data_IF_369369785681
#
_entry.id   IF_369369785681
#
_cell.length_a   1.000
_cell.length_b   1.000
_cell.length_c   1.000
_cell.angle_alpha   90.00
_cell.angle_beta   90.00
_cell.angle_gamma   90.00
#
_symmetry.space_group_name_H-M   'P 1'
#
loop_
_entity.id
_entity.type
_entity.pdbx_description
1 polymer ?
#
# COMPACT_ATOMS: atom_id res chain seq x y z
N UNK A 1 44.72 -60.01 -6.34
CA UNK A 1 43.34 -61.11 -7.00
C UNK A 1 42.37 -60.91 -6.27
N UNK A 2 41.09 -60.27 -7.22
CA UNK A 2 39.40 -60.24 -6.71
C UNK A 2 39.42 -58.53 -6.03
N UNK A 3 38.74 -57.72 -6.77
CA UNK A 3 37.28 -57.11 -7.43
C UNK A 3 36.69 -57.11 -6.37
N UNK A 4 36.52 -55.67 -6.81
CA UNK A 4 34.63 -55.20 -6.75
C UNK A 4 34.61 -53.98 -5.73
N UNK A 5 33.90 -53.32 -5.49
CA UNK A 5 32.61 -52.63 -6.62
C UNK A 5 32.16 -51.24 -6.32
N UNK A 6 32.35 -50.08 -6.66
CA UNK A 6 32.26 -49.46 -6.72
C UNK A 6 30.69 -48.82 -7.23
N UNK A 7 29.22 -49.16 -6.57
CA UNK A 7 28.28 -48.90 -6.57
C UNK A 7 27.60 -47.64 -6.68
N UNK A 8 28.08 -46.47 -7.60
CA UNK A 8 27.41 -45.25 -7.62
C UNK A 8 25.40 -45.34 -7.76
N UNK A 9 24.84 -44.40 -6.48
CA UNK A 9 23.44 -44.27 -6.51
C UNK A 9 23.58 -42.62 -5.77
N UNK A 10 23.14 -41.40 -6.16
CA UNK A 10 21.90 -41.56 -7.12
C UNK A 10 21.18 -40.20 -6.85
N UNK A 11 21.90 -39.03 -7.05
CA UNK A 11 20.97 -37.37 -6.25
C UNK A 11 19.86 -37.20 -7.45
N UNK A 12 18.81 -37.15 -6.65
CA UNK A 12 17.62 -36.62 -7.87
C UNK A 12 18.06 -35.00 -8.57
N UNK A 13 17.94 -35.28 -9.65
CA UNK A 13 18.25 -33.51 -10.54
C UNK A 13 17.14 -33.02 -10.39
N UNK A 14 17.06 -31.75 -9.68
CA UNK A 14 16.35 -30.75 -9.91
C UNK A 14 16.55 -30.23 -11.13
N UNK A 15 15.31 -29.92 -11.82
CA UNK A 15 15.03 -28.80 -13.20
C UNK A 15 15.70 -27.92 -12.93
N UNK A 16 16.66 -27.24 -13.49
CA UNK A 16 16.77 -25.92 -13.97
C UNK A 16 16.09 -25.24 -15.18
N UNK A 17 15.18 -24.71 -14.79
CA UNK A 17 14.42 -24.14 -16.29
C UNK A 17 14.65 -22.69 -15.63
N UNK A 18 15.51 -21.59 -16.35
CA UNK A 18 15.56 -20.04 -16.49
C UNK A 18 14.75 -19.89 -17.14
N UNK A 19 14.15 -18.33 -16.90
CA UNK A 19 12.76 -17.64 -17.62
C UNK A 19 14.37 -17.57 -19.18
N UNK A 20 13.59 -17.10 -20.33
CA UNK A 20 14.35 -16.54 -21.46
C UNK A 20 13.99 -15.32 -21.58
N UNK A 21 15.03 -14.38 -21.50
CA UNK A 21 14.92 -13.05 -22.09
C UNK A 21 14.03 -13.13 -23.79
N UNK A 22 13.44 -12.19 -23.42
CA UNK A 22 12.74 -11.64 -25.17
C UNK A 22 13.90 -11.00 -25.45
N UNK A 23 14.71 -11.14 -26.99
CA UNK A 23 15.36 -10.88 -28.06
C UNK A 23 14.90 -9.82 -28.18
N UNK A 24 16.31 -8.54 -28.54
CA UNK A 24 15.92 -7.74 -29.64
C UNK A 24 15.59 -7.81 -31.07
N UNK A 25 14.14 -7.50 -31.39
CA UNK A 25 14.24 -7.54 -32.97
C UNK A 25 13.75 -6.08 -33.88
N UNK A 26 14.96 -5.56 -34.39
CA UNK A 26 15.28 -4.33 -35.18
C UNK A 26 14.14 -4.18 -35.97
N UNK A 27 12.98 -3.05 -36.33
CA UNK A 27 12.33 -2.86 -36.81
C UNK A 27 11.92 -1.26 -37.40
N UNK A 28 12.57 -0.95 -38.13
CA UNK A 28 12.97 0.78 -37.86
C UNK A 28 11.28 1.17 -39.09
N UNK A 29 10.56 2.68 -38.57
CA UNK A 29 9.58 3.45 -39.06
C UNK A 29 9.90 4.64 -38.97
N UNK A 30 10.16 5.69 -39.32
CA UNK A 30 10.13 7.17 -39.20
C UNK A 30 8.67 7.12 -39.62
N UNK A 31 8.34 8.32 -38.40
CA UNK A 31 7.61 9.25 -38.16
C UNK A 31 7.69 10.44 -37.45
N UNK A 32 7.94 11.61 -38.24
CA UNK A 32 7.98 13.21 -37.65
C UNK A 32 7.60 13.33 -36.77
N UNK A 33 8.27 14.44 -36.37
CA UNK A 33 8.18 15.77 -35.31
C UNK A 33 6.76 15.97 -35.49
N UNK A 34 5.64 16.84 -34.30
CA UNK A 34 5.13 17.92 -34.31
C UNK A 34 4.93 18.12 -32.98
N UNK A 35 5.44 19.38 -33.15
CA UNK A 35 5.61 20.41 -31.70
C UNK A 35 4.10 20.32 -31.84
N UNK A 36 3.28 20.78 -30.38
CA UNK A 36 1.58 21.36 -30.13
C UNK A 36 1.53 21.27 -29.14
N UNK A 37 1.34 22.55 -28.27
CA UNK A 37 0.64 22.57 -27.07
C UNK A 37 0.21 22.04 -26.12
N UNK A 38 0.68 22.23 -24.45
CA UNK A 38 -0.60 22.55 -23.33
C UNK A 38 -1.60 21.12 -22.96
N UNK A 39 -0.97 19.98 -22.41
CA UNK A 39 -1.67 19.21 -21.75
C UNK A 39 -1.52 19.76 -20.13
N UNK A 40 -2.51 20.71 -20.01
CA UNK A 40 -2.79 21.12 -18.68
C UNK A 40 -3.69 20.75 -17.96
N UNK A 41 -3.45 19.90 -17.00
CA UNK A 41 -4.27 19.28 -15.93
C UNK A 41 -5.55 18.57 -16.29
N UNK A 42 -5.28 17.90 -17.21
CA UNK A 42 -6.90 16.98 -17.51
C UNK A 42 -7.25 16.37 -16.24
N UNK A 43 -7.87 16.63 -15.28
CA UNK A 43 -8.51 16.09 -14.28
C UNK A 43 -9.48 14.73 -14.90
N UNK A 44 -8.63 13.90 -13.71
CA UNK A 44 -9.21 12.34 -14.13
C UNK A 44 -11.08 12.64 -13.63
N UNK A 45 -11.49 11.88 -14.37
CA UNK A 45 -13.19 11.65 -14.41
C UNK A 45 -13.63 10.77 -13.27
N UNK A 46 -13.90 10.90 -12.32
CA UNK A 46 -14.37 10.10 -10.90
C UNK A 46 -15.50 9.31 -11.17
N UNK A 47 -16.51 9.47 -12.16
CA UNK A 47 -17.96 8.50 -12.33
C UNK A 47 -17.57 7.22 -12.48
N UNK A 48 -17.55 6.99 -11.44
CA UNK A 48 -17.86 5.19 -11.68
C UNK A 48 -19.05 5.15 -10.54
N UNK A 49 -19.33 4.07 -10.84
CA UNK A 49 -20.27 3.42 -9.98
C UNK A 49 -19.88 2.39 -9.14
N UNK A 50 -19.65 2.51 -7.61
CA UNK A 50 -19.19 1.08 -6.62
C UNK A 50 -19.93 0.45 -6.85
N UNK A 51 -19.68 -1.42 -7.50
CA UNK A 51 -20.66 -2.35 -7.24
C UNK A 51 -20.25 -2.48 -5.69
N UNK A 52 -21.84 -3.30 -5.39
CA UNK A 52 -21.90 -3.34 -4.10
C UNK A 52 -20.60 -4.19 -3.37
N UNK A 53 -19.60 -4.04 -1.96
CA UNK A 53 -18.22 -4.73 -1.73
C UNK A 53 -18.95 -5.97 -1.21
N UNK A 54 -18.15 -7.32 -1.46
CA UNK A 54 -18.65 -8.63 -0.44
C UNK A 54 -17.92 -8.07 0.83
N UNK A 55 -18.81 -8.69 1.83
CA UNK A 55 -18.96 -8.71 3.31
C UNK A 55 -17.44 -9.04 3.44
N UNK A 56 -17.07 -10.20 3.01
CA UNK A 56 -15.45 -10.64 3.61
C UNK A 56 -14.76 -10.64 2.10
N UNK A 57 -13.26 -10.88 2.42
CA UNK A 57 -12.50 -11.08 1.72
C UNK A 57 -12.20 -12.20 1.17
N UNK A 58 -13.10 -13.73 1.42
CA UNK A 58 -12.46 -14.99 1.20
C UNK A 58 -13.98 -15.28 1.09
N UNK A 59 -13.97 -16.71 0.42
CA UNK A 59 -14.87 -17.15 0.18
C UNK A 59 -15.50 -17.95 1.59
N UNK A 60 -16.75 -17.42 2.01
CA UNK A 60 -17.30 -18.71 3.33
C UNK A 60 -17.92 -20.01 2.99
N UNK A 61 -18.27 -20.69 3.58
CA UNK A 61 -19.60 -22.24 3.92
C UNK A 61 -20.79 -20.98 3.18
N UNK A 62 -21.22 -21.39 2.45
CA UNK A 62 -22.86 -20.66 1.94
C UNK A 62 -23.33 -20.08 3.10
N UNK A 63 -24.08 -20.98 4.16
CA UNK A 63 -24.45 -20.53 5.29
C UNK A 63 -23.88 -19.71 5.88
N UNK A 64 -22.56 -19.46 6.21
CA UNK A 64 -22.24 -18.78 7.05
C UNK A 64 -21.85 -17.29 6.27
N UNK A 65 -21.76 -17.38 4.89
CA UNK A 65 -21.93 -16.44 4.06
C UNK A 65 -23.20 -15.57 4.30
N UNK A 66 -24.40 -15.98 4.23
CA UNK A 66 -25.58 -15.89 3.99
C UNK A 66 -26.26 -15.48 5.56
N UNK A 67 -25.61 -15.84 6.47
CA UNK A 67 -25.88 -15.60 7.86
C UNK A 67 -24.96 -13.82 7.82
N UNK A 68 -23.64 -13.97 7.62
CA UNK A 68 -22.78 -12.79 7.67
C UNK A 68 -23.68 -11.81 7.03
N UNK A 69 -24.30 -12.03 5.56
CA UNK A 69 -24.57 -11.12 4.89
C UNK A 69 -25.69 -10.43 5.36
N UNK A 70 -26.50 -11.14 6.50
CA UNK A 70 -28.30 -10.15 6.83
C UNK A 70 -27.62 -9.62 8.47
N UNK A 71 -26.70 -9.99 8.89
CA UNK A 71 -25.65 -8.51 10.12
C UNK A 71 -25.75 -7.72 10.18
N UNK A 72 -26.09 -6.74 11.04
CA UNK A 72 -26.12 -5.44 10.64
C UNK A 72 -25.07 -4.60 10.65
N UNK A 73 -23.79 -5.03 10.78
CA UNK A 73 -22.73 -4.82 10.47
C UNK A 73 -22.54 -4.73 8.81
N UNK A 74 -23.24 -5.77 8.19
CA UNK A 74 -23.14 -6.20 6.83
C UNK A 74 -23.95 -5.07 6.29
N UNK A 75 -25.20 -4.87 6.70
CA UNK A 75 -26.26 -3.51 6.21
C UNK A 75 -25.57 -2.61 6.38
N UNK A 76 -24.96 -2.22 8.01
CA UNK A 76 -24.06 -1.08 7.76
C UNK A 76 -22.98 -0.40 6.86
N UNK A 77 -22.38 -2.03 6.54
CA UNK A 77 -21.38 -1.97 5.25
C UNK A 77 -21.85 -1.74 3.60
N UNK A 78 -23.05 -1.85 3.09
CA UNK A 78 -23.68 -1.49 2.22
C UNK A 78 -24.39 -0.12 1.98
N UNK A 79 -24.61 0.49 3.69
CA UNK A 79 -24.93 2.20 3.76
C UNK A 79 -23.73 2.70 3.60
N UNK A 80 -22.64 2.29 3.90
CA UNK A 80 -21.46 3.67 3.77
C UNK A 80 -20.58 3.58 2.22
N UNK A 81 -20.98 1.92 1.98
CA UNK A 81 -21.09 2.42 0.40
C UNK A 81 -21.41 2.78 -0.65
N UNK A 82 -22.60 3.25 -0.32
CA UNK A 82 -24.11 3.99 -0.87
C UNK A 82 -23.35 5.48 -0.64
N UNK A 83 -23.20 5.96 0.60
CA UNK A 83 -22.39 6.92 1.12
C UNK A 83 -21.47 7.19 0.28
N UNK A 84 -20.29 6.57 0.08
CA UNK A 84 -19.26 6.59 -0.47
C UNK A 84 -19.43 6.61 -1.83
N UNK A 85 -20.22 5.91 -2.80
CA UNK A 85 -20.91 6.10 -3.86
C UNK A 85 -21.37 7.45 -4.32
N UNK A 86 -22.56 8.00 -3.24
CA UNK A 86 -23.18 9.77 -3.27
C UNK A 86 -21.74 10.40 -3.35
N UNK A 87 -20.89 10.37 -2.19
CA UNK A 87 -19.80 11.32 -2.24
C UNK A 87 -19.12 11.59 -3.12
N UNK A 88 -18.90 10.12 -3.73
CA UNK A 88 -17.71 10.42 -5.19
C UNK A 88 -18.50 11.43 -6.48
N UNK A 89 -20.00 10.89 -6.40
CA UNK A 89 -20.64 11.74 -7.43
C UNK A 89 -20.84 13.48 -7.42
N UNK A 90 -21.03 13.70 -5.44
CA UNK A 90 -21.03 15.23 -5.38
C UNK A 90 -19.42 15.97 -5.49
N UNK A 91 -18.44 15.27 -5.53
CA UNK A 91 -16.99 15.46 -5.81
C UNK A 91 -16.70 15.77 -7.29
N UNK A 92 -17.41 14.84 -8.15
CA UNK A 92 -17.43 15.22 -9.62
C UNK A 92 -17.86 16.43 -9.97
N UNK A 93 -19.20 16.64 -9.44
CA UNK A 93 -20.26 17.31 -9.54
C UNK A 93 -19.60 18.64 -9.05
N UNK A 94 -18.44 18.83 -8.03
CA UNK A 94 -18.37 20.44 -7.62
C UNK A 94 -16.86 20.72 -8.42
N UNK A 95 -16.06 19.09 -9.04
CA UNK A 95 -15.10 19.28 -10.10
C UNK A 95 -15.52 20.04 -11.27
N UNK A 96 -16.26 19.44 -11.71
CA UNK A 96 -16.96 20.02 -12.60
C UNK A 96 -17.83 21.39 -13.01
N UNK A 97 -17.77 21.88 -11.46
CA UNK A 97 -18.18 23.14 -11.30
C UNK A 97 -17.01 24.25 -11.15
N UNK A 98 -16.20 23.59 -10.92
CA UNK A 98 -15.13 24.43 -10.21
C UNK A 98 -13.78 24.82 -11.57
N UNK A 99 -13.81 23.79 -12.50
CA UNK A 99 -13.11 23.81 -14.00
C UNK A 99 -13.67 25.24 -14.47
N UNK A 100 -14.97 25.83 -14.46
CA UNK A 100 -15.40 27.43 -14.96
C UNK A 100 -14.83 28.11 -14.52
N UNK A 101 -14.41 28.42 -13.19
CA UNK A 101 -13.35 29.40 -12.50
C UNK A 101 -12.28 29.18 -13.10
N UNK A 102 -11.28 27.77 -12.97
CA UNK A 102 -9.79 27.77 -13.42
C UNK A 102 -9.83 28.30 -15.06
N UNK A 103 -10.83 27.54 -15.77
CA UNK A 103 -11.04 28.26 -17.14
C UNK A 103 -10.81 29.62 -17.36
N UNK A 104 -11.87 30.50 -16.31
CA UNK A 104 -11.53 31.93 -15.91
C UNK A 104 -10.41 32.18 -16.25
N UNK A 105 -9.75 31.76 -15.08
CA UNK A 105 -8.44 32.25 -14.80
C UNK A 105 -7.41 32.36 -15.60
N UNK A 106 -7.25 30.91 -16.55
CA UNK A 106 -6.64 30.61 -17.73
C UNK A 106 -6.59 31.72 -18.64
N UNK A 107 -7.72 31.78 -18.96
CA UNK A 107 -7.97 32.95 -20.13
C UNK A 107 -7.83 33.99 -19.51
N UNK A 108 -8.15 34.72 -18.74
CA UNK A 108 -7.54 36.04 -18.10
C UNK A 108 -6.16 35.97 -17.88
N UNK A 109 -5.49 35.07 -17.41
CA UNK A 109 -3.90 35.33 -17.20
C UNK A 109 -3.63 35.03 -19.16
N UNK A 110 -3.96 34.26 -19.82
CA UNK A 110 -3.63 34.65 -21.23
C UNK A 110 -3.61 35.44 -21.75
N UNK A 111 -4.71 36.47 -22.07
CA UNK A 111 -5.21 37.79 -22.17
C UNK A 111 -3.77 38.86 -21.77
N UNK A 112 -3.48 38.65 -20.40
CA UNK A 112 -2.92 39.42 -19.53
C UNK A 112 -1.17 39.13 -20.03
N UNK A 113 -0.71 38.02 -20.44
CA UNK A 113 0.68 37.72 -21.28
C UNK A 113 0.34 37.97 -22.65
N UNK A 114 -0.88 37.77 -23.21
CA UNK A 114 -0.55 38.57 -24.87
C UNK A 114 -0.50 39.78 -25.10
N UNK A 115 -1.33 40.29 -24.06
CA UNK A 115 -1.73 42.00 -23.81
C UNK A 115 -0.22 42.98 -23.35
N UNK A 116 0.68 41.85 -22.85
CA UNK A 116 2.04 42.52 -22.06
C UNK A 116 1.70 43.40 -20.59
N UNK A 117 0.10 43.44 -20.40
CA UNK A 117 0.42 44.82 -19.53
C UNK A 117 -1.16 44.29 -18.65
N UNK A 118 -0.76 44.49 -17.38
CA UNK A 118 -1.57 43.92 -15.92
C UNK A 118 -1.92 45.32 -15.42
N UNK A 119 -3.72 45.60 -16.39
CA UNK A 119 -4.70 46.56 -15.62
C UNK A 119 -4.81 46.68 -14.54
N UNK A 120 -5.16 47.70 -13.82
CA UNK A 120 -5.64 47.54 -12.25
C UNK A 120 -7.12 46.65 -12.48
N UNK A 121 -7.80 46.43 -13.49
CA UNK A 121 -9.38 45.93 -13.47
C UNK A 121 -8.90 44.54 -13.95
N UNK A 122 -7.88 44.00 -14.46
CA UNK A 122 -7.71 42.75 -14.77
C UNK A 122 -6.77 42.09 -13.22
N UNK A 123 -6.05 42.72 -12.79
CA UNK A 123 -5.60 42.14 -11.27
C UNK A 123 -6.62 42.09 -10.29
N UNK A 124 -7.87 43.15 -9.98
CA UNK A 124 -8.75 42.77 -9.68
C UNK A 124 -9.22 41.34 -9.29
N UNK A 125 -9.65 41.53 -11.19
CA UNK A 125 -10.60 40.38 -11.40
C UNK A 125 -9.86 39.33 -11.10
N UNK A 126 -8.56 38.85 -11.55
CA UNK A 126 -7.61 38.08 -11.25
C UNK A 126 -7.56 37.32 -9.62
N UNK A 127 -7.55 38.36 -9.08
CA UNK A 127 -7.48 38.24 -7.36
C UNK A 127 -8.79 37.92 -6.97
N UNK A 128 -9.90 38.52 -7.31
CA UNK A 128 -11.18 38.02 -6.68
C UNK A 128 -11.31 35.96 -7.17
N UNK A 129 -10.99 35.91 -8.52
CA UNK A 129 -11.34 34.89 -9.43
C UNK A 129 -10.02 33.64 -8.76
N UNK A 130 -9.05 33.93 -7.98
CA UNK A 130 -8.05 32.96 -6.88
C UNK A 130 -8.39 32.91 -5.98
N UNK A 131 -9.42 34.06 -5.10
CA UNK A 131 -9.80 33.85 -3.99
C UNK A 131 -10.90 33.03 -4.31
N UNK A 132 -11.75 32.86 -5.19
CA UNK A 132 -12.73 31.90 -5.00
C UNK A 132 -12.35 30.73 -5.35
N UNK A 133 -11.44 30.20 -6.23
CA UNK A 133 -10.95 29.27 -6.63
C UNK A 133 -10.46 28.28 -5.42
N UNK A 134 -9.57 29.21 -4.16
CA UNK A 134 -9.15 28.82 -3.37
C UNK A 134 -10.51 28.18 -2.34
N UNK A 135 -11.27 28.84 -2.25
CA UNK A 135 -12.83 28.26 -1.34
C UNK A 135 -13.15 27.17 -2.15
N UNK A 136 -13.11 27.20 -3.34
CA UNK A 136 -13.89 25.89 -4.18
C UNK A 136 -13.17 24.65 -3.86
N UNK A 137 -11.67 24.88 -4.03
CA UNK A 137 -10.65 23.54 -3.77
C UNK A 137 -11.25 23.22 -2.24
N UNK A 138 -11.21 24.39 -1.00
CA UNK A 138 -11.53 24.12 -0.03
C UNK A 138 -12.98 22.95 0.22
N UNK A 139 -14.10 23.19 -0.23
CA UNK A 139 -14.81 22.50 -0.52
C UNK A 139 -14.85 21.30 -0.91
N UNK A 140 -13.76 20.84 -2.11
CA UNK A 140 -13.44 19.57 -2.72
C UNK A 140 -13.11 18.94 -1.65
N UNK A 141 -12.00 19.64 -0.72
CA UNK A 141 -10.98 19.03 -0.07
C UNK A 141 -11.87 18.24 1.10
N UNK A 142 -13.04 19.14 1.25
CA UNK A 142 -13.74 18.48 2.77
C UNK A 142 -14.51 17.25 2.21
N UNK A 143 -15.08 17.22 0.50
CA UNK A 143 -15.83 16.14 0.27
C UNK A 143 -14.78 15.33 0.37
N UNK A 144 -13.49 15.22 -0.38
CA UNK A 144 -12.36 13.80 -0.67
C UNK A 144 -11.96 13.79 1.07
N UNK A 145 -12.41 14.86 1.96
CA UNK A 145 -12.15 13.95 3.58
C UNK A 145 -12.90 13.27 3.59
N UNK A 146 -14.04 13.60 3.81
CA UNK A 146 -15.47 12.60 3.64
C UNK A 146 -15.53 11.61 2.99
N UNK A 147 -15.15 11.29 2.09
CA UNK A 147 -14.96 10.11 1.09
C UNK A 147 -13.64 8.85 1.70
N UNK A 148 -13.04 9.46 2.20
CA UNK A 148 -11.88 9.11 2.76
C UNK A 148 -12.27 8.62 4.11
N UNK A 149 -12.72 9.10 5.49
CA UNK A 149 -13.35 8.63 6.30
C UNK A 149 -14.43 7.53 6.02
N UNK A 150 -15.02 7.76 5.16
CA UNK A 150 -16.33 6.54 4.80
C UNK A 150 -15.65 5.34 4.53
N UNK A 151 -14.38 5.32 3.57
CA UNK A 151 -13.22 4.28 3.09
C UNK A 151 -13.02 4.00 4.40
N UNK A 152 -12.36 4.40 5.52
CA UNK A 152 -11.80 3.87 7.12
C UNK A 152 -13.16 3.12 7.95
N UNK A 153 -14.30 4.06 7.47
CA UNK A 153 -15.08 3.32 7.85
C UNK A 153 -15.58 1.49 7.49
N UNK A 154 -15.88 1.42 6.28
CA UNK A 154 -15.80 0.81 5.41
C UNK A 154 -14.85 -0.44 5.81
N UNK A 155 -13.45 0.01 5.99
CA UNK A 155 -12.37 -1.08 6.15
C UNK A 155 -12.22 -1.33 7.89
N UNK A 156 -13.09 -0.91 8.32
CA UNK A 156 -13.10 -1.11 10.00
C UNK A 156 -14.19 -2.06 9.96
N UNK A 157 -15.52 -1.82 9.60
CA UNK A 157 -16.46 -3.11 9.48
C UNK A 157 -16.22 -4.69 8.86
N UNK A 158 -15.77 -3.83 7.82
CA UNK A 158 -14.67 -5.35 7.07
C UNK A 158 -13.81 -6.43 7.84
N UNK A 159 -12.85 -5.58 8.60
CA UNK A 159 -12.17 -5.78 9.43
C UNK A 159 -12.59 -6.53 10.71
N UNK A 160 -13.85 -6.29 11.50
CA UNK A 160 -14.11 -6.66 12.20
C UNK A 160 -15.17 -7.99 12.02
N UNK A 161 -16.27 -8.45 10.87
CA UNK A 161 -16.22 -9.25 9.98
C UNK A 161 -15.36 -9.95 9.41
N UNK A 162 -14.30 -9.77 9.53
CA UNK A 162 -13.31 -10.74 9.24
C UNK A 162 -12.79 -11.62 10.50
N UNK A 163 -12.82 -10.66 11.69
CA UNK A 163 -12.24 -11.17 13.18
C UNK A 163 -13.38 -11.91 13.87
N UNK A 164 -14.52 -12.00 13.10
CA UNK A 164 -15.51 -12.44 13.43
C UNK A 164 -16.05 -14.05 12.58
N UNK A 165 -15.38 -14.13 11.84
CA UNK A 165 -15.56 -15.02 10.80
C UNK A 165 -14.62 -16.13 11.13
N UNK A 166 -13.15 -15.38 11.46
CA UNK A 166 -12.30 -16.50 11.68
C UNK A 166 -12.64 -17.32 12.98
N UNK A 167 -13.58 -16.61 14.15
CA UNK A 167 -13.97 -16.44 15.47
C UNK A 167 -15.02 -18.00 15.36
N UNK A 168 -15.69 -18.10 14.47
CA UNK A 168 -16.56 -19.07 14.09
C UNK A 168 -16.04 -20.10 13.74
N UNK A 169 -15.23 -20.42 13.96
CA UNK A 169 -14.19 -21.68 12.95
C UNK A 169 -14.03 -21.86 11.94
N UNK A 170 -14.09 -20.73 10.95
CA UNK A 170 -13.54 -20.54 9.58
C UNK A 170 -12.31 -20.80 9.90
N UNK A 171 -11.55 -21.71 9.35
CA UNK A 171 -9.62 -21.36 9.57
C UNK A 171 -9.50 -21.45 7.86
N UNK A 172 -10.16 -21.36 6.45
CA UNK A 172 -10.06 -21.12 5.67
C UNK A 172 -8.33 -20.97 4.84
N UNK A 173 -8.00 -22.12 4.46
CA UNK A 173 -6.73 -22.57 3.63
C UNK A 173 -6.54 -21.40 2.50
N UNK A 174 -5.15 -20.73 2.78
CA UNK A 174 -5.30 -19.75 1.46
C UNK A 174 -4.21 -20.55 0.66
N UNK A 175 -4.21 -21.23 -0.55
CA UNK A 175 -3.81 -21.19 -1.67
C UNK A 175 -2.87 -19.93 -1.88
N UNK A 176 -1.43 -20.34 -2.03
CA UNK A 176 -0.27 -19.34 -2.38
C UNK A 176 -0.97 -17.99 -3.41
N UNK A 177 -1.89 -18.66 -4.45
CA UNK A 177 -1.91 -17.35 -5.45
C UNK A 177 -3.06 -16.61 -4.74
N UNK A 178 -3.76 -16.78 -3.63
CA UNK A 178 -5.02 -16.16 -3.48
C UNK A 178 -4.32 -15.29 -2.20
N UNK A 179 -3.30 -15.57 -1.45
CA UNK A 179 -2.27 -14.65 -0.56
C UNK A 179 -1.55 -13.50 -0.82
N UNK A 180 -0.69 -14.07 -2.13
CA UNK A 180 -0.42 -13.17 -3.25
C UNK A 180 -1.11 -11.92 -3.65
N UNK A 181 -1.89 -12.44 -4.28
CA UNK A 181 -3.16 -11.56 -4.47
C UNK A 181 -3.87 -10.68 -3.52
N UNK A 182 -3.97 -10.87 -2.51
CA UNK A 182 -4.33 -10.20 -1.30
C UNK A 182 -3.12 -9.48 -0.68
N UNK A 183 -1.87 -9.39 -0.68
CA UNK A 183 -1.21 -8.89 -0.31
C UNK A 183 -0.81 -7.81 -1.03
N UNK A 184 -0.80 -8.34 -2.40
CA UNK A 184 -0.97 -6.79 -3.81
C UNK A 184 -2.49 -6.01 -3.21
N UNK A 185 -3.44 -6.57 -3.18
CA UNK A 185 -4.23 -5.30 -2.77
C UNK A 185 -4.28 -4.78 -1.53
N UNK A 186 -3.68 -5.78 -0.30
CA UNK A 186 -3.54 -4.53 1.05
C UNK A 186 -2.72 -3.51 0.63
N UNK A 187 -1.44 -3.57 -0.19
CA UNK A 187 -0.31 -2.53 -0.27
C UNK A 187 -1.60 -1.34 -1.32
N UNK A 188 -2.05 -1.79 -2.69
CA UNK A 188 -2.27 -1.04 -3.64
C UNK A 188 -3.47 -0.28 -2.73
N UNK A 189 -4.47 -0.88 -2.21
CA UNK A 189 -5.40 0.30 -1.24
C UNK A 189 -5.27 0.43 -0.40
N UNK A 190 -3.93 0.83 0.13
CA UNK A 190 -2.90 1.53 1.50
C UNK A 190 -3.34 3.36 1.20
N UNK A 191 -4.33 3.86 2.00
CA UNK A 191 -4.76 5.05 1.77
C UNK A 191 -3.39 6.09 1.78
N UNK A 192 -3.42 7.11 0.73
CA UNK A 192 -2.40 8.13 1.17
C UNK A 192 -2.89 9.36 2.20
N UNK A 193 -1.60 9.34 3.08
CA UNK A 193 -2.44 10.54 3.87
C UNK A 193 -2.24 12.18 3.08
N UNK A 194 -3.69 12.57 3.76
CA UNK A 194 -3.33 13.95 3.00
C UNK A 194 -3.59 14.28 4.28
N UNK A 195 -2.69 15.71 4.45
CA UNK A 195 -2.63 16.56 5.66
C UNK A 195 -2.88 17.88 4.96
N UNK A 196 -3.20 19.30 6.26
CA UNK A 196 -3.20 20.11 5.60
C UNK A 196 -1.60 20.89 5.58
N UNK A 197 -1.24 21.82 5.52
CA UNK A 197 -0.42 22.80 5.13
C UNK A 197 1.26 22.56 6.36
N UNK A 198 0.40 22.45 6.82
CA UNK A 198 1.81 22.67 8.17
C UNK A 198 1.39 21.69 9.03
N UNK A 199 0.12 20.08 8.85
CA UNK A 199 -0.21 19.54 9.06
C UNK A 199 1.59 18.22 9.05
N UNK A 200 1.92 17.82 10.34
CA UNK A 200 3.17 16.55 10.11
C UNK A 200 2.43 14.85 9.61
N UNK A 201 3.20 14.64 9.15
CA UNK A 201 2.56 13.38 8.84
C UNK A 201 2.32 12.08 9.94
N UNK A 202 1.49 11.54 10.56
CA UNK A 202 1.07 11.09 11.52
C UNK A 202 1.73 9.79 11.92
N UNK A 203 2.12 9.02 13.01
CA UNK A 203 2.91 7.73 13.01
C UNK A 203 1.85 6.90 12.37
N UNK A 204 3.02 5.94 11.69
CA UNK A 204 2.33 4.74 10.79
C UNK A 204 2.40 5.55 9.63
N UNK A 205 2.60 6.47 9.03
CA UNK A 205 2.24 7.64 7.80
C UNK A 205 3.82 6.87 6.91
N UNK A 206 4.06 6.18 5.90
CA UNK A 206 5.08 6.08 5.12
C UNK A 206 6.41 5.52 5.99
N UNK A 207 7.13 6.30 6.43
CA UNK A 207 8.75 5.94 6.93
C UNK A 207 8.63 6.09 8.50
N UNK A 208 7.27 7.21 8.82
CA UNK A 208 6.94 7.64 10.25
C UNK A 208 6.63 6.55 10.99
N UNK A 209 7.94 6.22 12.45
CA UNK A 209 7.86 5.68 13.43
C UNK A 209 6.55 5.26 14.67
N UNK A 210 5.89 4.05 14.75
CA UNK A 210 5.05 4.14 15.86
C UNK A 210 5.02 4.82 17.14
N UNK A 211 4.03 5.43 17.98
CA UNK A 211 4.63 5.61 18.84
C UNK A 211 5.24 4.74 20.12
N UNK A 212 5.82 4.85 21.27
CA UNK A 212 6.25 4.38 21.80
C UNK A 212 5.50 3.76 22.75
N UNK A 213 4.24 3.59 22.97
CA UNK A 213 3.20 2.69 23.68
C UNK A 213 2.36 2.20 22.43
N UNK A 214 2.70 2.47 21.41
CA UNK A 214 1.63 1.85 20.12
C UNK A 214 1.59 0.48 20.47
N UNK A 215 0.51 -0.30 20.38
CA UNK A 215 -0.18 -1.59 20.23
C UNK A 215 -0.80 -1.85 19.72
N UNK A 216 -0.86 -2.64 18.49
CA UNK A 216 -0.70 -3.31 17.35
C UNK A 216 -2.53 -4.08 17.42
N UNK A 217 -3.63 -3.62 16.48
CA UNK A 217 -4.42 -4.25 16.98
C UNK A 217 -4.88 -5.41 16.78
N UNK A 218 -5.75 -6.68 17.12
CA UNK A 218 -5.98 -7.60 16.90
C UNK A 218 -6.37 -7.87 15.61
N UNK A 219 -5.82 -8.89 14.26
CA UNK A 219 -6.31 -8.84 13.29
C UNK A 219 -5.52 -7.69 12.25
N UNK A 220 -4.48 -6.76 12.49
CA UNK A 220 -4.12 -6.07 11.94
C UNK A 220 -2.58 -7.09 11.38
N UNK A 221 -2.02 -6.76 10.54
CA UNK A 221 -0.90 -7.43 10.04
C UNK A 221 0.59 -6.14 10.31
N UNK A 222 1.31 -7.32 11.05
CA UNK A 222 2.85 -6.79 11.40
C UNK A 222 3.96 -7.71 10.83
N UNK A 223 5.31 -7.13 10.70
CA UNK A 223 6.53 -7.68 11.05
C UNK A 223 6.77 -8.56 12.14
N UNK A 224 6.88 -9.85 12.12
CA UNK A 224 7.04 -10.20 13.18
C UNK A 224 8.35 -11.27 13.85
N UNK A 225 9.19 -10.92 14.56
CA UNK A 225 10.50 -11.75 14.77
C UNK A 225 10.50 -13.16 14.99
N UNK A 226 10.16 -14.22 14.47
CA UNK A 226 10.05 -15.40 14.94
C UNK A 226 11.52 -16.08 15.36
N UNK A 227 11.60 -17.54 15.93
CA UNK A 227 13.08 -18.39 15.50
C UNK A 227 12.59 -19.16 15.23
N UNK A 228 13.32 -19.73 14.18
CA UNK A 228 12.94 -21.02 13.35
C UNK A 228 13.54 -22.46 14.20
N UNK A 229 13.39 -23.80 13.72
CA UNK A 229 12.98 -24.37 14.15
C UNK A 229 15.15 -24.60 14.10
N UNK A 230 15.97 -24.13 13.34
CA UNK A 230 17.45 -24.34 13.19
C UNK A 230 18.10 -23.07 14.51
N UNK A 231 16.98 -22.49 14.90
CA UNK A 231 17.39 -21.04 15.88
C UNK A 231 17.69 -20.25 15.21
N UNK A 232 17.71 -20.06 14.05
CA UNK A 232 18.18 -18.94 12.79
C UNK A 232 16.47 -17.96 13.35
N UNK A 233 16.25 -16.50 13.64
CA UNK A 233 15.85 -15.46 13.41
C UNK A 233 15.06 -14.80 11.76
N UNK A 234 13.68 -15.05 11.63
CA UNK A 234 13.53 -14.28 10.45
C UNK A 234 12.07 -13.82 11.30
N UNK A 235 12.19 -12.45 10.21
CA UNK A 235 11.13 -11.29 10.01
C UNK A 235 10.17 -11.65 8.68
N UNK A 236 9.00 -12.21 9.88
CA UNK A 236 7.69 -12.99 8.74
C UNK A 236 6.79 -11.83 9.12
N UNK A 237 6.29 -11.70 7.95
CA UNK A 237 4.74 -11.03 8.24
C UNK A 237 3.66 -12.28 8.82
N UNK A 238 3.08 -11.20 10.14
CA UNK A 238 2.16 -12.42 10.50
C UNK A 238 0.78 -11.52 11.10
N UNK A 239 -0.40 -12.29 11.14
CA UNK A 239 -1.53 -11.35 11.72
C UNK A 239 -1.21 -11.56 13.81
N UNK A 240 -2.09 -10.45 13.97
CA UNK A 240 -2.20 -10.54 15.69
C UNK A 240 -3.38 -11.43 15.82
N UNK A 241 -3.55 -12.09 16.23
CA UNK A 241 -4.53 -12.75 17.17
C UNK A 241 -5.06 -12.78 18.27
N UNK A 242 -4.12 -11.97 19.16
CA UNK A 242 -4.11 -11.30 20.61
C UNK A 242 -2.87 -10.52 21.37
N UNK A 243 -3.36 -9.88 22.09
CA UNK A 243 -2.21 -9.04 22.65
C UNK A 243 -2.24 -9.40 24.22
N UNK A 244 -1.95 -9.51 25.47
CA UNK A 244 -2.25 -9.67 26.99
C UNK A 244 -1.34 -8.51 27.85
N UNK A 245 -2.34 -7.58 28.26
CA UNK A 245 -1.58 -6.29 28.90
C UNK A 245 -0.97 -6.84 29.81
N UNK A 246 -1.42 -7.60 30.40
CA UNK A 246 -0.23 -7.80 31.84
C UNK A 246 1.28 -8.23 31.57
N UNK A 247 1.34 -9.13 30.19
CA UNK A 247 2.39 -9.43 30.06
C UNK A 247 3.43 -8.55 29.36
N UNK A 248 2.61 -7.73 28.32
CA UNK A 248 2.87 -7.40 27.14
C UNK A 248 3.37 -8.53 26.22
N UNK A 249 2.52 -9.30 26.05
CA UNK A 249 2.93 -10.29 24.99
C UNK A 249 1.96 -10.09 23.63
N UNK A 250 2.18 -10.37 22.53
CA UNK A 250 1.30 -11.10 21.65
C UNK A 250 1.40 -12.05 21.21
N UNK A 251 0.30 -12.40 21.18
CA UNK A 251 0.03 -14.06 19.96
C UNK A 251 0.03 -13.60 18.59
N UNK A 252 0.29 -13.85 17.82
CA UNK A 252 0.63 -13.72 16.19
C UNK A 252 0.44 -15.08 15.21
N UNK A 253 -0.31 -14.99 14.72
CA UNK A 253 -0.17 -16.34 13.39
C UNK A 253 0.52 -16.17 12.26
N UNK A 254 1.18 -16.90 11.75
CA UNK A 254 2.00 -17.14 10.42
C UNK A 254 0.83 -16.22 9.17
N UNK A 255 0.58 -15.64 8.27
CA UNK A 255 0.09 -15.62 6.87
C UNK A 255 0.51 -16.84 6.16
N UNK A 256 1.29 -17.14 6.18
CA UNK A 256 1.91 -18.82 5.50
C UNK A 256 0.99 -19.34 6.12
N UNK A 257 0.50 -20.42 4.91
CA UNK A 257 -0.92 -20.91 5.37
C UNK A 257 0.11 -22.47 5.60
N UNK A 258 0.62 -22.93 5.37
CA UNK A 258 1.90 -24.04 5.37
C UNK A 258 2.23 -24.19 6.53
N UNK A 259 2.72 -23.33 7.19
CA UNK A 259 3.57 -23.40 8.73
C UNK A 259 2.33 -22.90 9.97
N UNK A 260 1.49 -21.92 9.47
CA UNK A 260 0.25 -21.79 10.52
C UNK A 260 0.81 -21.48 12.05
N UNK A 261 1.90 -21.22 12.11
CA UNK A 261 2.56 -21.34 13.62
C UNK A 261 2.26 -20.34 14.62
N UNK A 262 1.79 -20.50 15.42
CA UNK A 262 0.98 -19.62 16.51
C UNK A 262 2.01 -19.45 17.49
N UNK A 263 3.21 -17.90 17.24
CA UNK A 263 3.98 -17.78 18.03
C UNK A 263 3.47 -16.82 19.40
N UNK A 264 4.31 -16.86 20.14
CA UNK A 264 4.07 -15.55 21.30
C UNK A 264 5.04 -14.99 21.47
N UNK A 265 5.00 -13.78 21.10
CA UNK A 265 6.17 -12.56 20.95
C UNK A 265 5.61 -11.45 21.70
N UNK A 266 7.59 -10.97 22.25
CA UNK A 266 7.49 -9.79 23.14
C UNK A 266 7.22 -8.65 21.95
N UNK A 267 6.49 -7.57 22.87
CA UNK A 267 6.41 -6.52 21.79
C UNK A 267 7.76 -5.96 21.09
N UNK A 268 9.30 -6.09 21.56
CA UNK A 268 10.49 -5.93 20.70
C UNK A 268 10.41 -6.70 19.44
N UNK A 269 9.33 -7.91 19.51
CA UNK A 269 9.75 -8.63 18.07
C UNK A 269 8.42 -8.68 17.11
N UNK A 270 7.80 -7.36 17.20
CA UNK A 270 6.37 -7.01 16.70
C UNK A 270 6.89 -5.70 16.49
N UNK A 271 6.71 -5.47 14.78
CA UNK A 271 6.59 -4.36 14.41
C UNK A 271 5.03 -3.61 13.31
N UNK A 272 4.47 -2.72 13.67
CA UNK A 272 3.73 -2.32 12.74
C UNK A 272 4.00 -2.18 11.58
N UNK A 273 2.74 -2.43 10.36
CA UNK A 273 3.04 -2.11 8.91
C UNK A 273 2.49 -0.70 9.01
N UNK A 274 3.31 0.50 7.97
CA UNK A 274 2.28 1.52 7.68
C UNK A 274 0.84 1.22 7.24
N UNK A 275 0.07 2.55 8.15
CA UNK A 275 -1.56 2.47 7.95
C UNK A 275 -1.89 3.40 7.12
N UNK A 276 -0.98 3.99 6.13
CA UNK A 276 -0.67 4.95 5.19
C UNK A 276 0.43 5.36 4.34
N UNK A 277 0.22 5.56 3.04
CA UNK A 277 1.41 6.06 2.01
C UNK A 277 1.80 7.21 2.68
N UNK A 278 3.01 7.85 2.47
CA UNK A 278 3.55 9.08 1.92
C UNK A 278 3.01 9.40 0.75
N UNK A 279 3.39 10.69 0.67
CA UNK A 279 2.64 11.18 -0.68
C UNK A 279 4.47 11.73 -1.07
N UNK A 280 5.02 11.14 -2.29
CA UNK A 280 6.25 11.73 -2.33
C UNK A 280 6.11 13.65 -2.52
N UNK A 281 4.96 14.03 -3.32
CA UNK A 281 5.15 15.58 -3.71
C UNK A 281 4.75 16.42 -2.49
N UNK A 282 4.17 15.89 -1.41
CA UNK A 282 3.75 16.75 -0.27
C UNK A 282 4.29 16.49 1.00
N UNK A 283 4.94 15.15 1.33
CA UNK A 283 5.34 14.24 2.84
C UNK A 283 6.78 14.13 2.08
N UNK A 284 7.69 14.21 1.50
CA UNK A 284 8.64 13.89 0.97
C UNK A 284 9.54 13.00 1.80
N UNK A 285 9.88 13.99 3.35
CA UNK A 285 10.25 13.85 4.51
C UNK A 285 9.67 11.97 5.50
N UNK A 286 8.08 11.57 4.89
CA UNK A 286 7.64 10.45 5.33
C UNK A 286 8.04 9.49 4.47
N UNK A 287 8.75 9.30 3.79
CA UNK A 287 9.72 8.04 2.77
C UNK A 287 11.18 7.95 3.64
N UNK A 288 11.85 6.73 2.48
CA UNK A 288 13.14 6.32 3.35
C UNK A 288 13.80 6.98 2.56
N UNK A 289 14.77 7.46 2.62
CA UNK A 289 15.62 8.24 1.37
C UNK A 289 16.63 6.58 0.76
N UNK A 290 17.11 7.44 -0.59
CA UNK A 290 17.94 6.75 -0.99
C UNK A 290 19.37 6.37 -0.54
N UNK A 291 20.02 4.91 -0.35
CA UNK A 291 20.74 4.69 0.22
C UNK A 291 20.18 4.32 1.70
N UNK A 292 19.35 4.41 2.35
CA UNK A 292 18.98 3.68 3.66
C UNK A 292 18.70 2.16 3.75
N UNK A 293 19.08 1.96 5.05
CA UNK A 293 18.98 0.19 4.89
C UNK A 293 17.84 -0.02 5.99
N UNK A 294 16.74 -1.20 4.89
CA UNK A 294 15.85 -1.30 5.45
C UNK A 294 15.47 -2.95 5.13
N UNK A 295 14.47 -3.21 5.95
CA UNK A 295 13.53 -4.31 5.74
C UNK A 295 12.51 -4.83 5.00
N UNK A 296 12.46 -4.93 4.05
CA UNK A 296 11.50 -5.48 3.10
C UNK A 296 11.08 -6.48 2.90
N UNK A 297 10.12 -6.96 2.18
CA UNK A 297 9.20 -7.92 1.87
C UNK A 297 9.65 -8.69 0.74
N UNK A 298 10.19 -9.48 0.63
CA UNK A 298 10.72 -9.97 -0.64
C UNK A 298 9.21 -10.75 -1.47
N UNK A 299 9.65 -10.13 -2.97
CA UNK A 299 8.61 -10.71 -3.81
C UNK A 299 8.09 -12.29 -3.93
N UNK A 300 6.69 -12.67 -3.97
CA UNK A 300 6.56 -13.62 -3.52
C UNK A 300 6.58 -14.56 -2.15
N UNK A 301 6.96 -13.83 -1.16
CA UNK A 301 7.14 -14.94 0.03
C UNK A 301 6.62 -13.67 0.72
N UNK A 302 6.33 -14.17 2.15
CA UNK A 302 5.68 -13.86 3.67
C UNK A 302 6.95 -13.33 4.30
N UNK A 303 8.20 -13.26 4.05
CA UNK A 303 9.30 -12.65 4.94
C UNK A 303 9.59 -11.43 4.55
N UNK A 304 10.76 -10.66 5.75
CA UNK A 304 11.27 -9.59 5.62
C UNK A 304 12.64 -9.89 5.39
N UNK A 305 13.50 -8.96 4.57
CA UNK A 305 14.66 -9.34 4.67
C UNK A 305 15.74 -8.31 4.19
N UNK A 306 16.78 -7.98 4.89
CA UNK A 306 17.53 -6.77 4.72
C UNK A 306 17.83 -6.23 2.72
N UNK A 307 17.28 -4.76 3.18
CA UNK A 307 17.58 -5.04 1.58
C UNK A 307 18.13 -2.59 2.00
N UNK A 308 18.73 -2.16 0.76
CA UNK A 308 19.09 -1.08 0.78
C UNK A 308 18.19 -0.32 -0.67
N UNK A 309 17.23 0.72 -0.08
CA UNK A 309 16.40 2.41 -0.72
C UNK A 309 17.42 2.50 -2.41
N UNK A 310 17.36 1.39 -3.32
CA UNK A 310 17.43 2.39 -4.77
C UNK A 310 16.95 3.50 -5.07
N UNK A 311 15.69 3.50 -4.90
CA UNK A 311 15.04 4.82 -5.43
C UNK A 311 13.70 4.78 -4.35
N UNK A 312 13.44 6.01 -3.85
CA UNK A 312 12.64 5.79 -3.21
C UNK A 312 10.94 6.47 -4.58
N UNK A 313 9.60 6.37 -3.77
CA UNK A 313 8.86 6.69 -4.55
C UNK A 313 8.57 8.09 -5.26
N UNK A 314 8.49 7.97 -6.54
CA UNK A 314 8.36 9.80 -6.95
C UNK A 314 6.80 9.75 -7.44
N UNK A 315 6.07 9.50 -7.20
CA UNK A 315 4.45 9.73 -7.30
C UNK A 315 3.91 8.44 -6.40
N UNK A 316 2.23 9.31 -5.70
CA UNK A 316 1.77 8.51 -4.73
C UNK A 316 1.19 7.35 -4.94
N UNK A 317 1.30 6.58 -6.17
CA UNK A 317 1.29 5.31 -6.62
C UNK A 317 2.22 4.36 -7.05
N UNK A 318 3.73 4.77 -6.91
CA UNK A 318 4.67 4.35 -7.17
C UNK A 318 4.73 3.38 -5.32
N UNK A 319 5.80 2.34 -6.37
CA UNK A 319 6.80 1.71 -5.36
C UNK A 319 7.71 1.99 -5.08
N UNK A 320 8.30 1.81 -3.43
CA UNK A 320 10.39 1.74 -3.33
C UNK A 320 10.99 0.68 -4.72
N UNK A 321 11.79 1.36 -5.25
CA UNK A 321 13.02 0.32 -5.57
C UNK A 321 13.89 0.10 -4.56
N UNK A 322 14.24 -1.12 -4.38
CA UNK A 322 15.48 -1.77 -3.17
C UNK A 322 15.84 -2.60 -3.80
N UNK A 323 17.29 -3.11 -3.25
CA UNK A 323 18.11 -4.00 -3.60
C UNK A 323 18.44 -4.94 -2.13
N UNK A 324 18.16 -5.70 -2.35
CA UNK A 324 17.77 -7.43 -1.29
C UNK A 324 19.48 -7.46 -1.14
N UNK A 325 20.21 -7.78 -0.04
CA UNK A 325 21.33 -8.25 0.43
C UNK A 325 21.01 -9.74 0.23
N UNK A 326 22.05 -10.12 -0.83
CA UNK A 326 21.62 -11.29 -1.14
C UNK A 326 23.46 -12.35 -1.99
N UNK A 327 23.48 -13.34 -1.12
CA UNK A 327 25.33 -13.46 -1.48
C UNK A 327 25.39 -15.00 -2.33
N UNK A 328 24.21 -14.53 -2.89
CA UNK A 328 24.32 -15.52 -4.64
C UNK A 328 24.36 -14.46 -5.52
N UNK A 329 24.13 -13.26 -5.50
CA UNK A 329 24.76 -12.33 -6.51
C UNK A 329 26.44 -12.16 -6.58
N UNK A 330 27.28 -11.81 -7.45
CA UNK A 330 28.26 -11.06 -7.01
C UNK A 330 28.83 -9.87 -6.60
N UNK A 331 28.09 -9.08 -6.73
CA UNK A 331 28.15 -7.82 -6.03
C UNK A 331 27.76 -7.77 -4.87
N UNK A 332 26.96 -8.84 -4.23
CA UNK A 332 26.31 -9.46 -2.51
C UNK A 332 24.63 -8.68 -2.97
N UNK A 333 24.16 -8.49 -3.90
CA UNK A 333 22.59 -7.76 -3.91
C UNK A 333 21.86 -8.02 -5.06
N UNK A 334 20.64 -8.41 -4.49
CA UNK A 334 19.73 -8.44 -6.10
C UNK A 334 19.93 -7.04 -6.89
N UNK A 335 19.04 -8.10 -8.18
CA UNK A 335 18.92 -6.60 -9.05
C UNK A 335 17.73 -6.11 -8.21
N UNK A 336 17.40 -4.81 -8.95
CA UNK A 336 16.75 -3.45 -8.18
C UNK A 336 14.89 -4.09 -8.41
N UNK A 337 13.67 -3.93 -7.35
CA UNK A 337 12.78 -4.88 -6.61
C UNK A 337 11.76 -3.89 -6.38
N UNK A 338 11.32 -3.77 -6.88
CA UNK A 338 8.98 -2.79 -6.67
C UNK A 338 8.89 -3.37 -5.78
N UNK A 339 9.18 -2.67 -3.88
CA UNK A 339 8.19 -2.90 -2.87
C UNK A 339 7.50 -2.08 -2.43
N UNK A 340 6.05 -2.17 -2.51
CA UNK A 340 5.14 -0.94 -1.93
C UNK A 340 5.35 -0.64 -0.22
N UNK A 341 5.41 0.67 -0.22
CA UNK A 341 5.20 1.39 0.87
C UNK A 341 5.09 0.46 2.24
N UNK A 342 3.97 -0.47 2.01
CA UNK A 342 3.61 -1.04 2.79
C UNK A 342 4.67 -2.25 3.94
N UNK A 343 5.21 -2.46 2.98
CA UNK A 343 6.05 -3.78 3.55
C UNK A 343 7.55 -3.38 2.92
N UNK A 344 7.67 -1.90 3.36
CA UNK A 344 9.14 -1.53 3.59
C UNK A 344 9.09 -0.83 4.90
N UNK A 345 10.26 -1.56 5.67
CA UNK A 345 10.11 -1.51 7.20
C UNK A 345 11.55 -1.03 7.73
N UNK A 346 11.80 -0.06 8.54
CA UNK A 346 12.92 0.15 9.13
C UNK A 346 13.53 -1.30 9.54
N UNK A 347 15.19 -0.79 9.39
CA UNK A 347 15.78 -2.50 9.14
C UNK A 347 15.89 -2.77 10.97
N UNK A 348 15.48 -3.64 11.33
CA UNK A 348 15.34 -3.88 13.17
C UNK A 348 16.70 -5.28 13.36
N UNK A 349 17.69 -4.64 13.37
CA UNK A 349 19.13 -5.92 13.20
C UNK A 349 18.59 -7.06 14.48
N UNK A 350 18.28 -8.31 13.85
CA UNK A 350 17.67 -9.22 15.00
C UNK A 350 19.01 -9.89 16.27
N UNK A 351 19.92 -9.79 15.86
CA UNK A 351 21.47 -9.97 16.66
C UNK A 351 21.74 -8.86 17.25
N UNK A 352 21.48 -8.04 16.77
CA UNK A 352 21.53 -6.20 18.14
C UNK A 352 20.88 -6.75 19.45
N UNK A 353 21.95 -7.46 20.38
CA UNK A 353 21.13 -7.24 21.91
C UNK A 353 21.71 -5.95 22.33
N UNK A 354 20.46 -4.78 22.42
CA UNK A 354 20.38 -3.46 23.06
C UNK A 354 20.56 -3.85 24.84
#
# INVERSE_FOLDING_TARGET
MGKGKDRNAGSPKRSVESPKSPSKGKGGGGGSSSSGNGSWFKREVLKREIPPINVTPYPLSTSTEMAMAMSSEAQALQEHVKVLSKSIIELQATRDKNETTLNSINTLSDKIVAEEKITTNNRNRLKRDYEQALGEVGEELQLVHRALNTVYQIRAIRHDLRIQAKSSGNKETFRRGALMKMLLNCAQTLPVWLGGPADKPPPLSGSVPPESNYIVKVGDMAACLVRGSEGEENWILAEISGFNPSTGRYEVEDIDEEQKERHTLSRRRVYPLPLRRANPETNPEALYPEGTIVMALYPQTTCFYKAYVSQPPTLACDDYEVLFEDSSYVDGYSPPLRIAQRYVLPYKDPNKKK
#
